data_IF_354886005363
#
_entry.id   IF_354886005363
#
_cell.length_a   1.000
_cell.length_b   1.000
_cell.length_c   1.000
_cell.angle_alpha   90.00
_cell.angle_beta   90.00
_cell.angle_gamma   90.00
#
_symmetry.space_group_name_H-M   'P 1'
#
loop_
_entity.id
_entity.type
_entity.pdbx_description
1 polymer ?
#
# COMPACT_ATOMS: atom_id res chain seq x y z
N UNK A 1 20.14 -15.82 -15.89
CA UNK A 1 18.93 -15.64 -15.67
C UNK A 1 18.27 -15.35 -14.11
N UNK A 2 18.78 -15.12 -13.46
CA UNK A 2 18.37 -14.96 -12.05
C UNK A 2 18.64 -13.08 -11.60
N UNK A 3 19.47 -12.81 -12.32
CA UNK A 3 19.79 -11.13 -12.61
C UNK A 3 18.61 -10.24 -13.20
N UNK A 4 17.99 -11.07 -14.25
CA UNK A 4 17.12 -10.34 -15.43
C UNK A 4 15.74 -10.60 -14.68
N UNK A 5 15.05 -11.40 -13.53
CA UNK A 5 14.30 -11.71 -13.26
C UNK A 5 14.18 -10.65 -11.56
N UNK A 6 15.56 -10.10 -11.45
CA UNK A 6 15.52 -9.01 -10.31
C UNK A 6 15.16 -8.07 -10.46
N UNK A 7 15.77 -7.50 -11.85
CA UNK A 7 15.78 -6.39 -12.75
C UNK A 7 13.90 -5.62 -12.88
N UNK A 8 13.46 -6.97 -13.31
CA UNK A 8 11.96 -6.73 -13.94
C UNK A 8 10.94 -6.49 -12.78
N UNK A 9 11.51 -7.22 -11.57
CA UNK A 9 10.60 -6.97 -9.92
C UNK A 9 10.67 -5.76 -9.54
N UNK A 10 11.99 -4.82 -9.37
CA UNK A 10 12.45 -3.95 -9.27
C UNK A 10 11.83 -2.80 -10.47
N UNK A 11 12.09 -2.93 -11.66
CA UNK A 11 11.11 -1.83 -12.46
C UNK A 11 9.92 -1.90 -12.10
N UNK A 12 9.04 -3.04 -11.54
CA UNK A 12 7.65 -3.13 -10.99
C UNK A 12 7.61 -2.11 -10.10
N UNK A 13 8.32 -2.40 -9.25
CA UNK A 13 8.00 -1.90 -7.54
C UNK A 13 8.34 -0.56 -7.80
N UNK A 14 9.17 -0.22 -8.94
CA UNK A 14 9.15 1.64 -9.26
C UNK A 14 7.98 2.03 -10.03
N UNK A 15 6.90 1.55 -10.66
CA UNK A 15 5.81 1.97 -11.17
C UNK A 15 4.46 1.30 -10.09
N UNK A 16 4.45 0.60 -9.07
CA UNK A 16 3.66 1.32 -8.35
C UNK A 16 3.94 1.53 -7.07
N UNK A 17 5.44 2.34 -7.15
CA UNK A 17 5.91 3.59 -6.20
C UNK A 17 5.28 4.80 -6.71
N UNK A 18 5.29 5.35 -8.17
CA UNK A 18 5.24 5.96 -8.80
C UNK A 18 3.51 6.26 -8.82
N UNK A 19 2.72 5.07 -8.93
CA UNK A 19 1.26 5.44 -9.06
C UNK A 19 0.68 5.78 -7.29
N UNK A 20 1.21 4.88 -6.25
CA UNK A 20 1.32 5.73 -5.00
C UNK A 20 1.59 6.91 -4.89
N UNK A 21 2.52 7.37 -4.94
CA UNK A 21 2.55 8.90 -4.83
C UNK A 21 1.47 9.72 -5.70
N UNK A 22 1.04 9.31 -6.55
CA UNK A 22 -0.13 9.80 -7.14
C UNK A 22 -1.46 10.19 -6.76
N UNK A 23 -1.74 8.68 -6.10
CA UNK A 23 -3.03 8.52 -5.67
C UNK A 23 -3.01 9.18 -3.84
N UNK A 24 -1.88 9.06 -3.57
CA UNK A 24 -1.54 9.33 -2.01
C UNK A 24 -1.58 10.97 -1.75
N UNK A 25 -1.22 12.06 -3.12
CA UNK A 25 -1.39 13.38 -3.25
C UNK A 25 -2.91 13.11 -3.49
N UNK A 26 -3.94 12.87 -4.31
CA UNK A 26 -5.12 12.86 -4.24
C UNK A 26 -5.62 12.27 -2.69
N UNK A 27 -5.61 11.73 -2.55
CA UNK A 27 -5.95 11.17 -0.90
C UNK A 27 -5.67 12.26 -0.12
N UNK A 28 -4.62 13.24 0.04
CA UNK A 28 -4.16 14.38 0.87
C UNK A 28 -4.94 15.41 0.27
N UNK A 29 -5.76 15.66 -0.68
CA UNK A 29 -6.90 16.47 -1.46
C UNK A 29 -7.92 16.24 -0.90
N UNK A 30 -8.46 14.82 -0.97
CA UNK A 30 -10.23 14.64 -0.91
C UNK A 30 -10.06 14.53 0.91
N UNK A 31 -8.91 14.43 1.64
CA UNK A 31 -9.24 14.73 3.04
C UNK A 31 -9.29 16.36 3.58
N UNK A 32 -9.08 17.31 2.45
CA UNK A 32 -8.98 18.51 2.76
C UNK A 32 -10.50 19.51 2.61
N UNK A 33 -11.41 18.29 1.88
CA UNK A 33 -12.82 19.05 1.04
C UNK A 33 -13.47 18.77 2.32
N UNK A 34 -14.84 19.57 2.22
CA UNK A 34 -15.79 19.44 3.50
C UNK A 34 -16.27 17.96 3.54
N UNK A 35 -16.63 17.77 4.45
CA UNK A 35 -17.25 15.85 4.72
C UNK A 35 -18.65 16.00 4.43
N UNK A 36 -19.02 16.74 3.08
CA UNK A 36 -20.31 15.98 2.51
C UNK A 36 -20.13 14.25 1.99
N UNK A 37 -21.10 13.93 2.45
CA UNK A 37 -21.52 12.33 1.74
C UNK A 37 -20.60 12.02 0.45
N UNK A 38 -20.49 12.38 -0.67
CA UNK A 38 -20.00 12.10 -1.79
C UNK A 38 -18.30 12.21 -1.74
N UNK A 39 -17.96 13.29 -0.79
CA UNK A 39 -16.08 13.50 -0.59
C UNK A 39 -16.08 12.48 0.47
N UNK A 40 -17.04 12.08 1.43
CA UNK A 40 -16.72 11.22 2.56
C UNK A 40 -16.41 9.53 1.25
N UNK A 41 -17.26 9.36 0.22
CA UNK A 41 -17.34 8.25 -0.42
C UNK A 41 -15.79 8.29 -1.31
N UNK A 42 -15.79 9.67 -1.80
CA UNK A 42 -14.55 10.00 -2.61
C UNK A 42 -13.14 9.38 -1.35
N UNK A 43 -13.32 10.12 -0.34
CA UNK A 43 -11.99 9.87 0.55
C UNK A 43 -11.94 8.09 0.69
N UNK A 44 -12.84 7.13 1.22
CA UNK A 44 -13.06 6.03 1.57
C UNK A 44 -12.19 5.29 0.32
N UNK A 45 -12.86 5.40 -0.41
CA UNK A 45 -12.10 4.52 -1.99
C UNK A 45 -10.97 5.18 -2.47
N UNK A 46 -10.51 6.46 -2.28
CA UNK A 46 -9.12 6.92 -2.01
C UNK A 46 -7.85 6.19 -1.11
N UNK A 47 -8.71 6.47 0.02
CA UNK A 47 -7.52 5.25 0.80
C UNK A 47 -7.45 3.86 1.18
N UNK A 48 -9.11 2.97 0.35
CA UNK A 48 -8.66 1.68 -0.26
C UNK A 48 -7.49 1.61 -1.65
N UNK A 49 -7.07 3.11 -2.65
CA UNK A 49 -6.32 2.86 -3.44
C UNK A 49 -4.96 3.00 -3.14
N UNK A 50 -4.76 3.84 -2.06
CA UNK A 50 -3.43 3.83 -1.45
C UNK A 50 -3.33 2.72 -0.57
N UNK A 51 -3.84 2.22 0.31
CA UNK A 51 -3.50 0.88 1.18
C UNK A 51 -2.77 -0.16 0.07
N UNK A 52 -4.22 -0.18 -0.92
CA UNK A 52 -4.06 -1.10 -2.23
C UNK A 52 -2.47 -1.49 -2.90
N UNK A 53 -2.00 -0.05 -3.31
CA UNK A 53 -0.72 -0.08 -3.62
C UNK A 53 0.74 0.22 -2.99
N UNK A 54 0.26 0.32 -1.37
CA UNK A 54 1.23 0.22 -0.26
C UNK A 54 1.08 -0.92 -0.37
N UNK A 55 0.57 -1.85 0.27
CA UNK A 55 0.70 -3.30 0.57
C UNK A 55 1.20 -4.04 -0.74
N UNK A 56 1.09 -3.56 -1.61
CA UNK A 56 1.30 -4.11 -3.61
C UNK A 56 3.21 -3.81 -3.13
N UNK A 57 3.64 -2.54 -2.76
CA UNK A 57 5.02 -2.41 -2.95
C UNK A 57 5.67 -2.52 -1.74
N UNK A 58 5.47 -3.03 -0.65
CA UNK A 58 5.93 -3.38 0.46
C UNK A 58 6.15 -5.38 0.20
N UNK A 59 4.89 -5.78 -0.60
CA UNK A 59 5.35 -7.09 -1.19
C UNK A 59 6.44 -7.23 -1.86
N UNK A 60 6.31 -6.85 -3.06
CA UNK A 60 7.44 -6.35 -4.28
C UNK A 60 8.85 -6.13 -3.75
N UNK A 61 8.70 -4.90 -2.32
CA UNK A 61 10.45 -4.43 -2.01
C UNK A 61 10.51 -6.14 -1.46
N UNK A 62 10.03 -6.67 -0.26
CA UNK A 62 9.98 -7.97 0.34
C UNK A 62 10.32 -8.97 -0.65
N UNK A 63 10.03 -9.58 -1.72
CA UNK A 63 10.25 -10.31 -2.77
C UNK A 63 11.34 -10.26 -3.46
N UNK A 64 11.96 -8.63 -3.36
CA UNK A 64 13.63 -8.39 -4.18
C UNK A 64 14.24 -8.91 -3.42
N UNK A 65 14.18 -8.73 -1.99
CA UNK A 65 14.96 -9.58 -0.53
C UNK A 65 14.82 -10.89 -0.70
N UNK A 66 13.88 -11.48 -1.61
CA UNK A 66 14.23 -13.22 -1.26
C UNK A 66 13.05 -13.53 0.23
N UNK A 67 11.98 -12.42 0.25
CA UNK A 67 10.96 -13.18 1.39
C UNK A 67 9.24 -13.51 0.11
N UNK A 68 8.87 -14.44 0.60
CA UNK A 68 7.75 -14.44 0.20
C UNK A 68 6.34 -13.78 1.14
N UNK A 69 5.43 -13.23 0.30
CA UNK A 69 4.57 -12.60 1.00
C UNK A 69 3.50 -12.88 0.01
N UNK A 70 2.29 -13.36 0.56
CA UNK A 70 0.95 -14.04 -0.20
C UNK A 70 -0.03 -13.05 -0.07
N UNK A 71 -0.30 -11.87 1.67
CA UNK A 71 -1.26 -11.22 1.99
C UNK A 71 -0.63 -10.01 2.38
N UNK A 72 -1.74 -9.00 2.55
CA UNK A 72 -1.66 -7.78 2.98
C UNK A 72 -0.75 -8.17 4.03
N UNK A 73 -1.41 -8.36 5.28
CA UNK A 73 -0.64 -8.61 6.74
C UNK A 73 0.55 -9.45 6.83
N UNK A 74 0.43 -10.51 5.84
CA UNK A 74 2.00 -10.68 5.69
C UNK A 74 3.00 -9.64 4.71
N UNK A 75 2.88 -8.80 4.21
CA UNK A 75 3.81 -7.75 3.60
C UNK A 75 3.92 -6.80 4.39
N UNK A 76 2.49 -6.26 6.01
CA UNK A 76 3.53 -5.34 6.88
C UNK A 76 3.98 -5.83 7.42
N UNK A 77 3.92 -7.27 8.27
CA UNK A 77 5.10 -8.05 8.91
C UNK A 77 6.78 -8.21 8.55
N UNK A 78 6.76 -8.63 7.24
CA UNK A 78 8.06 -9.04 6.52
C UNK A 78 8.40 -7.62 6.11
N UNK A 79 7.55 -6.19 5.92
CA UNK A 79 8.20 -4.98 5.19
C UNK A 79 8.49 -4.38 7.31
N UNK A 80 8.16 -4.35 8.37
CA UNK A 80 8.12 -4.45 9.31
C UNK A 80 10.02 -4.75 9.93
N UNK A 81 10.35 -5.90 9.79
CA UNK A 81 11.53 -7.23 10.02
C UNK A 81 12.58 -6.35 9.17
N UNK A 82 12.41 -6.23 7.37
CA UNK A 82 13.51 -5.51 6.90
C UNK A 82 13.82 -4.15 6.98
N UNK A 83 12.79 -3.56 8.14
CA UNK A 83 12.73 -2.16 8.28
C UNK A 83 12.62 -0.87 7.42
N UNK A 84 11.81 -1.77 6.38
CA UNK A 84 10.97 -0.89 5.47
C UNK A 84 10.06 0.23 6.07
N UNK A 85 9.33 -0.30 7.15
CA UNK A 85 7.97 0.81 7.73
C UNK A 85 8.40 0.48 9.73
N UNK A 86 8.24 1.41 10.26
CA UNK A 86 8.95 1.64 11.26
C UNK A 86 7.64 1.44 12.48
N UNK A 87 6.10 1.52 12.39
CA UNK A 87 5.24 1.15 13.08
C UNK A 87 4.21 0.57 12.65
N UNK A 88 4.85 -0.98 12.16
CA UNK A 88 3.67 -2.47 11.63
C UNK A 88 2.08 -1.89 12.56
N UNK A 89 2.06 -1.02 13.96
CA UNK A 89 0.73 -1.25 14.40
C UNK A 89 -0.41 -0.18 13.67
N UNK A 90 0.67 0.91 13.35
CA UNK A 90 -0.39 1.98 12.18
C UNK A 90 -0.64 1.45 10.96
N UNK A 91 -0.22 0.26 10.73
CA UNK A 91 -0.15 -0.37 9.39
C UNK A 91 -1.53 -1.27 9.56
N UNK A 92 -1.67 -1.99 10.40
CA UNK A 92 -2.74 -3.06 10.96
C UNK A 92 -3.63 -1.98 11.38
N UNK A 93 -3.86 -1.19 11.70
CA UNK A 93 -4.84 -0.36 11.90
C UNK A 93 -5.67 0.20 10.30
N UNK A 94 -4.60 0.77 9.24
CA UNK A 94 -5.38 0.54 7.78
C UNK A 94 -5.75 -0.66 7.77
N UNK A 95 -5.38 -1.74 7.56
CA UNK A 95 -5.59 -2.97 7.05
C UNK A 95 -7.16 -3.11 7.70
N UNK A 96 -7.40 -3.10 9.03
CA UNK A 96 -8.73 -3.23 9.74
C UNK A 96 -9.92 -1.94 9.29
N UNK A 97 -9.16 -0.91 8.96
CA UNK A 97 -10.50 0.32 8.03
C UNK A 97 -10.49 -0.06 6.74
N UNK A 98 -9.59 -0.80 6.42
CA UNK A 98 -9.79 -1.38 4.82
C UNK A 98 -10.81 -2.16 4.62
N UNK A 99 -10.55 -3.10 5.88
CA UNK A 99 -11.13 -4.42 5.82
C UNK A 99 -12.79 -4.13 6.19
N UNK A 100 -13.47 -3.16 7.27
CA UNK A 100 -14.29 -2.23 7.21
C UNK A 100 -15.20 -1.62 6.19
N UNK A 101 -14.44 -1.26 5.52
CA UNK A 101 -14.88 -0.10 4.45
C UNK A 101 -15.43 -1.12 3.18
N UNK A 102 -14.68 -2.22 3.05
CA UNK A 102 -14.85 -3.29 1.25
C UNK A 102 -16.04 -4.05 1.99
N UNK A 103 -17.05 -4.02 3.48
CA UNK A 103 -17.80 -4.84 3.86
C UNK A 103 -19.12 -3.81 4.18
N UNK A 104 -18.62 -2.81 4.26
CA UNK A 104 -20.04 -1.51 4.48
C UNK A 104 -20.48 -1.59 3.30
#
# INVERSE_FOLDING_TARGET
MENKAKLIKKAKAVLIYKDLKRVSERLKEAVKKSPTVFNQDATIQRFEFCFELSWKLMKATCEIEGLEVVSPKGAIRQAAVIGLIDNPEIWFKFLDARNITVHA
#
